data_IF_692074527638
#
_entry.id   IF_692074527638
#
_cell.length_a   1.000
_cell.length_b   1.000
_cell.length_c   1.000
_cell.angle_alpha   90.00
_cell.angle_beta   90.00
_cell.angle_gamma   90.00
#
_symmetry.space_group_name_H-M   'P 1'
#
loop_
_entity.id
_entity.type
_entity.pdbx_description
1 polymer ?
#
# COMPACT_ATOMS: atom_id res chain seq x y z
N UNK A 1 -0.58 -13.91 -33.41
CA UNK A 1 -1.10 -12.78 -32.97
C UNK A 1 0.63 -11.90 -32.94
N UNK A 2 0.69 -10.60 -33.25
CA UNK A 2 2.04 -10.51 -33.69
C UNK A 2 2.16 -9.65 -32.09
N UNK A 3 3.73 -9.35 -31.35
CA UNK A 3 3.88 -9.21 -30.21
C UNK A 3 3.95 -7.34 -30.29
N UNK A 4 3.39 -6.82 -31.60
CA UNK A 4 2.92 -5.54 -31.73
C UNK A 4 1.35 -5.61 -30.78
N UNK A 5 0.11 -6.41 -31.26
CA UNK A 5 -0.86 -6.42 -30.76
C UNK A 5 -0.82 -6.64 -29.64
N UNK A 6 0.13 -7.49 -28.77
CA UNK A 6 -0.36 -7.64 -27.55
C UNK A 6 -0.11 -6.77 -26.83
N UNK A 7 1.38 -5.58 -27.07
CA UNK A 7 1.83 -4.65 -26.43
C UNK A 7 0.16 -3.27 -26.12
N UNK A 8 -0.33 -3.29 -27.80
CA UNK A 8 -1.23 -2.60 -27.80
C UNK A 8 -2.39 -3.23 -26.77
N UNK A 9 -2.93 -3.71 -26.22
CA UNK A 9 -4.18 -4.85 -26.04
C UNK A 9 -3.03 -4.47 -24.38
N UNK A 10 -2.26 -4.87 -24.19
CA UNK A 10 -2.08 -4.64 -22.20
C UNK A 10 -1.99 -3.07 -22.14
N UNK A 11 -1.39 -2.13 -23.00
CA UNK A 11 -1.58 -0.83 -22.84
C UNK A 11 -2.66 -0.38 -22.63
N UNK A 12 -3.92 -0.55 -23.51
CA UNK A 12 -5.09 -0.09 -23.50
C UNK A 12 -5.73 -0.53 -22.25
N UNK A 13 -5.63 -1.76 -22.02
CA UNK A 13 -6.28 -2.44 -20.22
C UNK A 13 -5.77 -1.16 -19.41
N UNK A 14 -4.08 -1.43 -19.37
CA UNK A 14 -3.43 -0.38 -18.09
C UNK A 14 -4.13 0.57 -17.87
N UNK A 15 -3.58 1.26 -18.68
CA UNK A 15 -3.98 2.80 -18.63
C UNK A 15 -5.59 3.10 -18.50
N UNK A 16 -6.26 2.28 -18.89
CA UNK A 16 -8.44 2.41 -19.05
C UNK A 16 -8.38 1.75 -17.34
N UNK A 17 -7.96 1.21 -17.01
CA UNK A 17 -8.14 0.38 -15.47
C UNK A 17 -7.70 1.42 -14.64
N UNK A 18 -6.19 2.41 -15.07
CA UNK A 18 -5.64 3.33 -14.31
C UNK A 18 -6.47 4.44 -13.96
N UNK A 19 -7.10 5.44 -15.46
CA UNK A 19 -7.84 6.62 -15.41
C UNK A 19 -9.14 5.97 -14.19
N UNK A 20 -9.82 5.49 -14.83
CA UNK A 20 -11.23 4.67 -14.36
C UNK A 20 -10.72 4.40 -12.61
N UNK A 21 -10.05 3.23 -12.47
CA UNK A 21 -10.04 2.92 -11.03
C UNK A 21 -8.64 2.31 -10.77
N UNK A 22 -7.63 3.02 -10.64
CA UNK A 22 -6.46 2.36 -9.78
C UNK A 22 -6.45 1.70 -8.80
N UNK A 23 -7.16 1.38 -7.84
CA UNK A 23 -7.08 0.57 -7.10
C UNK A 23 -7.41 -1.12 -8.00
N UNK A 24 -8.14 -0.85 -9.29
CA UNK A 24 -8.25 -2.30 -9.84
C UNK A 24 -7.17 -2.98 -10.57
N UNK A 25 -5.90 -2.18 -10.39
CA UNK A 25 -4.78 -2.47 -11.05
C UNK A 25 -3.75 -3.78 -10.20
N UNK A 26 -4.65 -3.85 -8.98
CA UNK A 26 -3.86 -4.26 -7.45
C UNK A 26 -3.75 -5.85 -7.88
N UNK A 27 -3.91 -6.56 -8.81
CA UNK A 27 -3.88 -7.64 -9.11
C UNK A 27 -2.30 -7.95 -9.76
N UNK A 28 -2.01 -6.58 -10.46
CA UNK A 28 -0.76 -6.64 -11.57
C UNK A 28 0.39 -6.57 -10.85
N UNK A 29 0.36 -6.25 -9.25
CA UNK A 29 1.51 -5.95 -8.37
C UNK A 29 1.36 -7.11 -6.93
N UNK A 30 1.78 -7.62 -7.02
CA UNK A 30 1.76 -8.64 -5.49
C UNK A 30 3.03 -7.91 -4.26
N UNK A 31 2.09 -6.91 -3.74
CA UNK A 31 2.83 -6.47 -2.44
C UNK A 31 2.31 -7.09 -1.36
N UNK A 32 3.67 -7.05 -0.63
CA UNK A 32 3.37 -8.10 1.06
C UNK A 32 3.73 -6.91 1.96
N UNK A 33 3.46 -5.88 2.73
CA UNK A 33 4.35 -5.76 4.28
C UNK A 33 3.98 -7.01 5.14
N UNK A 34 5.85 -7.30 5.13
CA UNK A 34 6.17 -7.86 6.41
C UNK A 34 6.47 -6.65 7.64
N UNK A 35 5.70 -6.48 8.42
CA UNK A 35 5.79 -5.25 9.98
C UNK A 35 6.77 -6.61 10.51
N UNK A 36 8.26 -5.17 11.04
CA UNK A 36 8.88 -5.72 12.02
C UNK A 36 8.56 -5.39 13.32
N UNK A 37 8.65 -3.80 13.44
CA UNK A 37 8.04 -3.08 14.72
C UNK A 37 6.80 -2.47 14.46
N UNK A 38 6.06 -2.54 15.83
CA UNK A 38 5.19 -1.85 15.99
C UNK A 38 5.05 -0.84 17.14
N UNK A 39 5.14 0.50 17.39
CA UNK A 39 5.23 0.93 18.84
C UNK A 39 4.17 2.11 18.72
N UNK A 40 3.18 1.97 19.63
CA UNK A 40 2.17 3.04 19.78
C UNK A 40 2.43 3.25 21.31
N UNK A 41 2.52 5.08 21.28
CA UNK A 41 2.34 5.67 22.68
C UNK A 41 0.85 6.56 22.43
N UNK A 42 0.31 7.46 24.03
CA UNK A 42 -0.65 8.13 24.35
C UNK A 42 0.07 9.79 23.78
N UNK A 43 -0.68 10.49 22.45
CA UNK A 43 -0.35 11.50 22.24
C UNK A 43 -1.11 12.32 22.57
N UNK A 44 -1.89 13.04 21.93
CA UNK A 44 -2.84 14.57 22.93
C UNK A 44 -4.07 13.62 23.13
N UNK A 45 -4.71 14.18 24.27
CA UNK A 45 -6.34 13.22 25.06
C UNK A 45 -7.29 13.06 23.52
N UNK A 46 -7.18 11.81 23.80
CA UNK A 46 -8.19 10.69 22.29
C UNK A 46 -7.36 10.70 21.19
N UNK A 47 -6.19 10.42 21.52
CA UNK A 47 -5.13 9.84 20.07
C UNK A 47 -4.26 9.20 20.54
N UNK A 48 -3.34 8.54 19.81
CA UNK A 48 -2.33 7.48 19.91
C UNK A 48 -1.88 7.51 18.73
N UNK A 49 0.01 7.88 18.96
CA UNK A 49 0.66 7.65 17.37
C UNK A 49 1.20 6.38 17.46
N UNK A 50 1.39 6.21 16.58
CA UNK A 50 2.11 4.81 15.84
C UNK A 50 3.15 5.11 15.11
N UNK A 51 4.51 4.05 15.14
CA UNK A 51 5.14 3.81 14.70
C UNK A 51 5.50 2.57 14.04
N UNK A 52 5.62 2.18 13.12
CA UNK A 52 5.28 1.14 12.35
C UNK A 52 7.34 0.93 11.69
N UNK A 53 7.70 0.04 11.59
CA UNK A 53 8.95 -0.37 11.11
C UNK A 53 8.35 -1.69 9.80
N UNK A 54 8.92 -1.90 8.71
CA UNK A 54 8.85 -3.20 8.24
C UNK A 54 9.43 -2.92 6.58
N UNK A 55 9.07 -3.69 6.11
CA UNK A 55 9.66 -4.61 4.72
C UNK A 55 8.37 -5.01 3.58
N UNK A 56 8.97 -3.82 2.28
CA UNK A 56 7.50 -4.11 1.16
C UNK A 56 8.18 -5.16 0.22
N UNK A 57 7.21 -6.27 0.43
CA UNK A 57 7.94 -7.01 -1.17
C UNK A 57 7.38 -6.87 -2.05
N UNK A 58 7.79 -6.81 -3.33
CA UNK A 58 7.00 -6.52 -4.60
C UNK A 58 7.46 -7.49 -5.92
N UNK A 59 6.49 -8.32 -6.01
CA UNK A 59 6.55 -8.60 -7.11
C UNK A 59 7.53 -9.99 -7.19
N UNK A 60 7.60 -10.85 -6.47
CA UNK A 60 8.26 -12.05 -5.35
C UNK A 60 9.70 -11.72 -5.18
N UNK A 61 10.36 -10.36 -5.36
CA UNK A 61 11.53 -9.74 -5.36
C UNK A 61 11.82 -10.38 -3.93
N UNK A 62 12.82 -10.57 -3.89
CA UNK A 62 13.93 -11.17 -2.60
C UNK A 62 14.60 -10.41 -1.71
N UNK A 63 14.59 -9.17 -2.93
CA UNK A 63 15.44 -7.57 -2.06
C UNK A 63 14.10 -6.51 -1.63
N UNK A 64 13.79 -6.75 -0.47
CA UNK A 64 12.72 -5.75 0.23
C UNK A 64 13.27 -4.24 0.29
N UNK A 65 11.95 -3.46 0.17
CA UNK A 65 12.02 -2.31 0.55
C UNK A 65 11.70 -2.24 2.00
N UNK A 66 12.66 -1.31 2.61
CA UNK A 66 12.26 -1.16 4.18
C UNK A 66 11.58 -0.11 3.79
N UNK A 67 10.40 0.16 5.07
CA UNK A 67 9.68 1.54 5.43
C UNK A 67 9.96 1.79 6.95
N UNK A 68 9.55 2.98 7.43
CA UNK A 68 8.91 3.58 8.28
C UNK A 68 7.77 4.57 8.04
N UNK A 69 6.85 4.03 8.92
CA UNK A 69 5.19 4.99 8.50
C UNK A 69 4.89 5.20 10.03
N UNK A 70 4.55 6.52 10.14
CA UNK A 70 3.94 7.06 11.56
C UNK A 70 2.67 7.09 11.10
N UNK A 71 1.38 7.03 12.02
CA UNK A 71 -0.33 7.19 12.06
C UNK A 71 -0.26 8.03 13.47
N UNK A 72 -1.25 8.71 13.08
CA UNK A 72 -1.93 9.90 14.04
C UNK A 72 -3.22 8.47 14.26
N UNK A 73 -3.75 8.31 15.26
CA UNK A 73 -4.91 8.22 15.27
C UNK A 73 -5.80 8.85 15.92
N UNK A 74 -6.94 9.55 15.78
CA UNK A 74 -7.72 9.97 16.90
C UNK A 74 -8.75 9.13 17.08
N UNK A 75 -9.30 9.39 18.46
CA UNK A 75 -10.67 8.98 18.56
C UNK A 75 -11.92 9.37 18.28
N UNK A 76 -12.82 8.93 17.45
CA UNK A 76 -14.19 9.57 17.52
C UNK A 76 -15.60 8.42 17.63
N UNK A 77 -16.62 8.83 18.03
CA UNK A 77 -17.33 7.99 18.55
C UNK A 77 -17.13 6.24 18.51
N UNK A 78 -16.05 6.01 19.21
CA UNK A 78 -15.70 4.71 20.20
C UNK A 78 -14.69 4.44 18.47
N UNK A 79 -14.52 5.02 17.44
CA UNK A 79 -13.69 4.71 16.62
C UNK A 79 -12.38 5.57 16.48
N UNK A 80 -11.63 4.65 15.29
CA UNK A 80 -10.21 5.13 15.29
C UNK A 80 -10.01 5.55 13.96
N UNK A 81 -9.64 6.96 13.66
CA UNK A 81 -9.33 7.42 12.24
C UNK A 81 -7.95 8.11 12.09
N UNK A 82 -7.52 8.29 10.97
CA UNK A 82 -6.32 8.49 10.83
C UNK A 82 -6.09 9.93 10.08
#
# INVERSE_FOLDING_TARGET
MEPMDIAKQFTAYYYSTFDADRKALAPLYKTVHQILTVDAQPSTPGSLIVLVTGNLLIDDNTMPLQFSQAFQLVQDGGSFYM
#
